data_IF_312924774132
#
_entry.id   IF_312924774132
#
_cell.length_a   1.000
_cell.length_b   1.000
_cell.length_c   1.000
_cell.angle_alpha   90.00
_cell.angle_beta   90.00
_cell.angle_gamma   90.00
#
_symmetry.space_group_name_H-M   'P 1'
#
loop_
_entity.id
_entity.type
_entity.pdbx_description
1 polymer ?
#
# COMPACT_ATOMS: atom_id res chain seq x y z
N UNK A 1 15.62 3.48 -24.25
CA UNK A 1 15.73 2.33 -23.65
C UNK A 1 16.79 2.46 -22.94
N UNK A 2 15.94 2.70 -21.43
CA UNK A 2 17.47 2.40 -20.16
C UNK A 2 16.71 2.79 -18.69
N UNK A 3 16.70 1.77 -18.58
CA UNK A 3 15.79 0.68 -17.59
C UNK A 3 16.16 1.60 -16.18
N UNK A 4 15.18 2.31 -16.11
CA UNK A 4 15.45 3.03 -13.82
C UNK A 4 14.86 1.84 -13.18
N UNK A 5 15.67 1.48 -12.84
CA UNK A 5 15.75 0.29 -12.00
C UNK A 5 14.25 0.51 -10.85
N UNK A 6 13.25 -0.15 -10.73
CA UNK A 6 11.98 -0.08 -9.94
C UNK A 6 12.70 -1.16 -8.44
N UNK A 7 13.37 -0.38 -7.57
CA UNK A 7 13.90 -1.13 -6.33
C UNK A 7 12.20 -1.79 -5.69
N UNK A 8 12.17 -3.44 -6.06
CA UNK A 8 11.09 -4.00 -5.66
C UNK A 8 10.52 -3.96 -3.94
N UNK A 9 11.44 -3.11 -3.38
CA UNK A 9 11.71 -3.36 -1.87
C UNK A 9 10.46 -1.83 -1.17
N UNK A 10 10.03 -1.30 -2.14
CA UNK A 10 9.21 -0.25 -1.20
C UNK A 10 8.17 -0.43 -1.34
N UNK A 11 7.46 -0.89 -1.86
CA UNK A 11 5.76 -1.66 -2.21
C UNK A 11 5.59 -2.47 -0.99
N UNK A 12 6.53 -3.54 -0.74
CA UNK A 12 6.53 -4.81 -0.17
C UNK A 12 6.52 -4.23 1.42
N UNK A 13 7.04 -3.43 1.74
CA UNK A 13 6.86 -3.42 3.51
C UNK A 13 5.56 -2.25 3.94
N UNK A 14 5.08 -2.20 3.01
CA UNK A 14 3.37 -1.63 3.50
C UNK A 14 1.83 -2.34 3.37
N UNK A 15 2.35 -3.09 2.32
CA UNK A 15 1.02 -4.26 1.75
C UNK A 15 0.56 -5.43 2.97
N UNK A 16 1.65 -5.93 3.70
CA UNK A 16 1.30 -6.90 5.01
C UNK A 16 1.93 -6.06 6.05
N UNK A 17 1.10 -5.75 7.14
CA UNK A 17 1.81 -5.42 7.96
C UNK A 17 3.18 -6.40 8.44
N UNK A 18 3.90 -5.78 8.24
CA UNK A 18 4.83 -7.27 8.06
C UNK A 18 5.03 -8.57 9.14
N UNK A 19 4.08 -9.24 8.94
CA UNK A 19 3.22 -10.15 9.62
C UNK A 19 4.55 -11.23 10.63
N UNK A 20 5.94 -11.10 9.91
CA UNK A 20 6.87 -11.71 10.43
C UNK A 20 7.75 -10.42 10.69
N UNK A 21 7.73 -9.65 11.21
CA UNK A 21 8.20 -8.32 12.38
C UNK A 21 7.53 -7.82 13.68
N UNK A 22 7.98 -7.22 14.53
CA UNK A 22 7.52 -7.80 15.91
C UNK A 22 6.09 -6.84 15.92
N UNK A 23 6.09 -5.78 15.07
CA UNK A 23 4.62 -4.78 15.35
C UNK A 23 3.52 -5.82 14.68
N UNK A 24 3.10 -6.36 13.61
CA UNK A 24 2.59 -7.64 12.78
C UNK A 24 2.17 -8.39 14.15
N UNK A 25 3.29 -9.06 14.63
CA UNK A 25 2.80 -10.34 15.31
C UNK A 25 2.00 -9.43 16.78
N UNK A 26 2.41 -8.09 17.10
CA UNK A 26 1.65 -7.52 17.98
C UNK A 26 0.23 -7.05 17.64
N UNK A 27 -0.07 -6.77 16.54
CA UNK A 27 -1.41 -6.73 15.86
C UNK A 27 -1.81 -7.49 15.95
N UNK A 28 -1.32 -8.61 15.54
CA UNK A 28 -2.06 -9.97 14.92
C UNK A 28 -2.63 -10.35 16.79
N UNK A 29 -1.59 -10.71 17.14
CA UNK A 29 -2.09 -11.23 19.04
C UNK A 29 -2.77 -10.54 20.02
N UNK A 30 -3.26 -9.03 19.45
CA UNK A 30 -3.83 -8.16 19.74
C UNK A 30 -5.71 -8.50 19.36
N UNK A 31 -5.54 -8.78 18.05
CA UNK A 31 -6.85 -8.95 17.73
C UNK A 31 -7.15 -10.46 17.95
N UNK A 32 -5.97 -11.52 17.97
CA UNK A 32 -6.89 -12.70 18.86
C UNK A 32 -7.28 -12.97 20.02
N UNK A 33 -6.85 -11.89 20.62
CA UNK A 33 -6.86 -11.35 22.16
C UNK A 33 -8.67 -10.98 22.18
N UNK A 34 -8.61 -9.68 21.12
CA UNK A 34 -10.23 -9.42 21.50
C UNK A 34 -11.27 -10.31 20.69
N UNK A 35 -10.77 -11.53 19.62
CA UNK A 35 -11.66 -12.15 19.50
C UNK A 35 -12.03 -13.40 20.86
N UNK A 36 -11.26 -13.85 21.29
CA UNK A 36 -11.16 -14.42 22.73
C UNK A 36 -11.99 -14.10 23.29
N UNK A 37 -11.66 -12.60 23.66
CA UNK A 37 -12.80 -11.97 24.66
C UNK A 37 -14.42 -11.59 23.87
N UNK A 38 -14.59 -11.41 22.90
CA UNK A 38 -15.75 -11.33 22.44
C UNK A 38 -16.46 -12.68 22.29
N UNK A 39 -15.73 -14.16 21.97
CA UNK A 39 -15.78 -15.80 22.24
C UNK A 39 -16.53 -15.64 23.82
N UNK A 40 -15.82 -15.26 24.60
CA UNK A 40 -16.14 -15.92 26.28
C UNK A 40 -17.04 -14.40 26.29
N UNK A 41 -17.80 -13.18 26.30
CA UNK A 41 -18.96 -12.63 26.43
C UNK A 41 -19.91 -13.42 25.38
N UNK A 42 -20.03 -13.99 24.54
CA UNK A 42 -21.20 -14.58 24.33
C UNK A 42 -21.65 -15.75 24.91
N UNK A 43 -20.32 -16.68 25.37
CA UNK A 43 -21.12 -17.61 26.01
C UNK A 43 -21.06 -17.64 26.93
N UNK A 44 -20.74 -16.87 28.25
CA UNK A 44 -21.19 -16.69 29.35
C UNK A 44 -21.88 -15.63 30.02
N UNK A 45 -21.95 -14.48 28.87
CA UNK A 45 -23.10 -13.26 29.11
C UNK A 45 -21.55 -12.53 30.11
N UNK A 46 -22.30 -11.19 30.78
CA UNK A 46 -21.62 -10.05 31.59
C UNK A 46 -21.71 -10.77 33.00
N UNK A 47 -23.00 -11.70 33.34
CA UNK A 47 -23.12 -11.65 34.92
C UNK A 47 -22.40 -12.91 35.64
N UNK A 48 -22.11 -13.67 34.95
CA UNK A 48 -21.09 -14.89 35.11
C UNK A 48 -20.27 -15.37 34.61
N UNK A 49 -19.12 -14.20 34.35
CA UNK A 49 -18.02 -14.11 33.54
C UNK A 49 -17.01 -14.89 33.98
N UNK A 50 -16.66 -15.91 33.07
CA UNK A 50 -15.92 -17.39 33.86
C UNK A 50 -14.58 -16.96 33.20
N UNK A 51 -13.94 -16.28 33.70
CA UNK A 51 -11.98 -16.10 33.59
C UNK A 51 -11.29 -17.21 33.25
N UNK A 52 -11.58 -18.42 34.03
CA UNK A 52 -10.68 -19.60 33.45
C UNK A 52 -11.23 -19.77 31.95
N UNK A 53 -12.13 -20.01 31.74
CA UNK A 53 -12.85 -20.02 30.06
C UNK A 53 -12.35 -19.22 29.89
N UNK A 54 -12.24 -17.79 29.96
CA UNK A 54 -11.44 -17.00 28.86
C UNK A 54 -9.84 -17.14 28.63
N UNK A 55 -9.33 -17.35 30.52
CA UNK A 55 -8.14 -17.67 30.12
C UNK A 55 -7.05 -18.84 28.94
N UNK A 56 -8.20 -20.12 29.32
CA UNK A 56 -8.03 -20.97 28.23
C UNK A 56 -8.58 -21.03 26.70
N UNK A 57 -9.44 -19.90 25.93
CA UNK A 57 -9.45 -19.97 25.12
C UNK A 57 -8.67 -18.32 24.94
N UNK A 58 -8.48 -17.84 25.22
CA UNK A 58 -7.44 -16.99 24.68
C UNK A 58 -5.81 -17.52 25.05
N UNK A 59 -5.43 -18.00 25.76
CA UNK A 59 -4.14 -18.76 25.33
C UNK A 59 -4.32 -19.77 24.12
N UNK A 60 -5.31 -20.12 23.17
CA UNK A 60 -5.68 -20.92 22.77
C UNK A 60 -6.06 -20.36 21.36
N UNK A 61 -6.29 -19.47 21.50
CA UNK A 61 -6.76 -18.38 20.51
C UNK A 61 -5.28 -17.58 19.61
N UNK A 62 -4.27 -17.31 20.84
CA UNK A 62 -2.87 -16.89 20.71
C UNK A 62 -2.24 -17.52 20.06
N UNK A 63 -2.38 -18.99 20.32
CA UNK A 63 -1.33 -19.84 20.13
C UNK A 63 -1.66 -20.41 18.27
N UNK A 64 -2.99 -20.31 18.16
CA UNK A 64 -3.14 -20.55 16.77
C UNK A 64 -2.77 -19.28 15.93
N UNK A 65 -3.12 -18.12 16.21
CA UNK A 65 -2.42 -17.15 16.08
C UNK A 65 -0.70 -16.95 15.61
N UNK A 66 -0.62 -17.70 16.16
CA UNK A 66 1.12 -17.21 16.09
C UNK A 66 1.79 -18.37 15.53
N UNK A 67 1.08 -19.58 15.23
CA UNK A 67 0.99 -20.79 14.02
C UNK A 67 1.15 -20.71 13.12
N UNK A 68 -0.46 -19.73 12.83
CA UNK A 68 -0.51 -19.61 11.85
C UNK A 68 0.40 -17.91 10.70
N UNK A 69 0.64 -17.53 11.35
CA UNK A 69 2.19 -16.77 11.12
C UNK A 69 3.00 -17.34 11.08
N UNK A 70 3.93 -17.81 11.60
CA UNK A 70 4.93 -19.29 11.79
C UNK A 70 4.73 -19.65 10.45
N UNK A 71 3.93 -19.90 10.03
CA UNK A 71 3.51 -20.83 8.91
C UNK A 71 3.83 -19.69 7.67
N UNK A 72 2.83 -18.68 7.65
CA UNK A 72 3.18 -17.82 6.49
C UNK A 72 4.23 -16.98 6.42
N UNK A 73 4.85 -16.62 7.59
CA UNK A 73 6.44 -16.17 7.35
C UNK A 73 7.54 -17.00 6.50
N UNK A 74 7.38 -18.78 7.29
CA UNK A 74 8.11 -19.78 6.74
C UNK A 74 8.10 -19.98 5.16
N UNK A 75 6.46 -20.03 4.81
CA UNK A 75 6.04 -19.61 3.00
C UNK A 75 6.13 -18.72 2.59
N UNK A 76 6.52 -17.51 3.38
CA UNK A 76 6.88 -16.30 2.52
C UNK A 76 7.59 -16.17 1.31
N UNK A 77 8.92 -17.19 1.36
CA UNK A 77 9.24 -17.38 -0.03
C UNK A 77 8.75 -18.12 -1.19
N UNK A 78 7.86 -19.16 -0.88
CA UNK A 78 7.26 -19.52 -1.88
C UNK A 78 5.89 -18.27 -2.69
N UNK A 79 5.44 -17.62 -1.65
CA UNK A 79 4.11 -16.49 -1.89
C UNK A 79 4.42 -15.45 -2.48
N UNK A 80 5.94 -14.91 -2.91
CA UNK A 80 6.42 -13.91 -3.22
C UNK A 80 6.11 -13.96 -4.74
N UNK A 81 5.66 -14.82 -5.72
CA UNK A 81 5.43 -15.72 -6.91
C UNK A 81 3.73 -14.95 -7.24
N UNK A 82 3.30 -14.94 -5.96
CA UNK A 82 1.57 -14.90 -6.12
C UNK A 82 0.65 -13.58 -5.93
N UNK A 83 -0.23 -13.45 -6.86
CA UNK A 83 -1.14 -12.11 -6.62
C UNK A 83 -1.50 -11.66 -5.01
N UNK A 84 -1.23 -10.69 -5.33
CA UNK A 84 -2.14 -10.77 -3.40
C UNK A 84 -3.60 -10.66 -3.26
N UNK A 85 -4.52 -11.00 -4.02
CA UNK A 85 -5.85 -11.24 -3.68
C UNK A 85 -5.11 -13.12 -3.36
N UNK A 86 -4.50 -13.57 -3.94
CA UNK A 86 -4.06 -14.98 -3.75
C UNK A 86 -3.56 -15.61 -2.19
N UNK A 87 -2.95 -14.68 -2.02
CA UNK A 87 -2.21 -14.58 -1.19
C UNK A 87 -3.46 -14.63 0.38
N UNK A 88 -3.66 -13.26 0.33
CA UNK A 88 -5.06 -13.16 1.25
C UNK A 88 -6.23 -14.53 1.33
N UNK A 89 -6.38 -15.13 -0.12
CA UNK A 89 -7.53 -16.53 0.04
C UNK A 89 -6.15 -17.40 0.57
N UNK A 90 -5.54 -17.34 0.17
CA UNK A 90 -4.86 -18.59 1.32
C UNK A 90 -4.68 -18.22 2.99
N UNK A 91 -4.08 -17.20 3.24
CA UNK A 91 -4.36 -17.05 4.72
C UNK A 91 -5.74 -17.25 5.51
N UNK A 92 -6.97 -16.67 4.50
CA UNK A 92 -8.57 -17.06 5.18
C UNK A 92 -8.24 -18.76 5.18
N UNK A 93 -8.15 -19.01 4.38
CA UNK A 93 -8.38 -20.77 4.03
C UNK A 93 -8.07 -21.15 5.23
N UNK A 94 -6.21 -20.72 5.60
CA UNK A 94 -5.52 -21.33 6.76
C UNK A 94 -6.18 -21.47 7.77
N UNK A 95 -6.31 -19.87 8.15
CA UNK A 95 -7.37 -19.41 9.74
C UNK A 95 -8.30 -20.54 9.64
N UNK A 96 -9.27 -20.57 8.78
CA UNK A 96 -10.49 -21.64 9.46
C UNK A 96 -10.23 -23.03 9.02
N UNK A 97 -9.04 -23.66 8.48
CA UNK A 97 -8.77 -24.77 8.70
C UNK A 97 -8.14 -25.09 9.85
N UNK A 98 -7.26 -24.17 10.45
CA UNK A 98 -6.66 -24.43 12.17
C UNK A 98 -8.15 -24.04 12.78
N UNK A 99 -8.69 -23.48 12.73
CA UNK A 99 -9.67 -23.31 13.69
C UNK A 99 -10.75 -24.34 13.56
N UNK A 100 -10.97 -25.12 12.57
CA UNK A 100 -11.63 -26.19 12.47
C UNK A 100 -10.58 -27.64 13.22
N UNK A 101 -9.22 -27.60 12.98
CA UNK A 101 -8.70 -28.37 13.36
C UNK A 101 -8.69 -28.64 15.19
N UNK A 102 -8.80 -26.96 15.10
CA UNK A 102 -8.78 -26.91 16.79
C UNK A 102 -9.97 -27.00 17.72
N UNK A 103 -11.07 -26.82 17.26
CA UNK A 103 -12.57 -26.91 17.65
C UNK A 103 -12.39 -28.75 17.42
N UNK A 104 -12.10 -29.44 16.64
CA UNK A 104 -11.99 -30.98 16.59
C UNK A 104 -11.20 -31.23 18.13
N UNK A 105 -9.87 -31.13 18.14
CA UNK A 105 -9.06 -31.11 19.12
C UNK A 105 -9.89 -31.02 20.74
N UNK A 106 -10.11 -29.26 20.73
CA UNK A 106 -10.87 -29.47 22.31
C UNK A 106 -11.94 -30.36 22.70
N UNK A 107 -13.28 -30.45 21.42
CA UNK A 107 -14.40 -31.01 21.68
C UNK A 107 -13.80 -32.64 22.07
N UNK A 108 -12.64 -33.55 21.31
CA UNK A 108 -12.24 -34.62 21.84
C UNK A 108 -11.41 -34.71 23.06
N UNK A 109 -10.74 -33.68 23.56
CA UNK A 109 -10.42 -33.56 24.68
C UNK A 109 -11.58 -33.59 25.64
N UNK A 110 -12.48 -32.54 25.75
CA UNK A 110 -13.61 -32.07 26.59
C UNK A 110 -14.40 -33.41 26.74
N UNK A 111 -14.51 -34.32 26.04
CA UNK A 111 -15.62 -35.19 25.67
C UNK A 111 -14.73 -36.37 26.30
N UNK A 112 -13.40 -36.38 26.13
CA UNK A 112 -12.26 -37.58 26.61
C UNK A 112 -12.54 -37.22 28.15
N UNK A 113 -11.91 -35.80 27.88
CA UNK A 113 -12.31 -35.57 30.24
C UNK A 113 -13.22 -35.68 30.95
N UNK A 114 -14.35 -35.77 30.12
CA UNK A 114 -15.55 -35.65 30.65
C UNK A 114 -16.36 -37.17 30.76
N UNK A 115 -16.05 -38.04 29.96
CA UNK A 115 -16.63 -38.85 29.71
C UNK A 115 -15.86 -40.35 29.69
N UNK A 116 -14.88 -40.00 29.58
CA UNK A 116 -13.85 -41.04 28.95
C UNK A 116 -14.02 -41.29 27.59
N UNK A 117 -14.88 -40.93 25.99
CA UNK A 117 -15.23 -41.46 25.12
C UNK A 117 -14.80 -40.51 24.23
N UNK A 118 -14.06 -40.39 22.88
CA UNK A 118 -13.67 -39.89 21.92
C UNK A 118 -14.80 -39.43 20.79
N UNK A 119 -15.37 -38.29 21.36
CA UNK A 119 -17.00 -38.16 20.62
C UNK A 119 -16.48 -36.44 20.10
N UNK A 120 -16.67 -35.91 19.09
CA UNK A 120 -16.89 -34.39 18.59
C UNK A 120 -18.38 -34.42 18.12
N UNK A 121 -18.96 -33.45 18.65
CA UNK A 121 -20.40 -32.92 18.19
C UNK A 121 -19.86 -31.78 16.64
N UNK A 122 -20.38 -32.26 15.63
CA UNK A 122 -20.20 -31.59 14.47
C UNK A 122 -20.80 -30.15 14.46
N UNK A 123 -21.91 -29.87 15.75
CA UNK A 123 -22.87 -28.68 15.34
C UNK A 123 -21.83 -27.22 15.82
N UNK A 124 -21.08 -28.02 17.11
CA UNK A 124 -20.22 -26.96 17.87
C UNK A 124 -19.17 -26.78 16.84
N UNK A 125 -18.38 -27.84 15.85
CA UNK A 125 -17.24 -27.37 14.89
C UNK A 125 -18.06 -26.35 13.79
N UNK A 126 -19.11 -26.38 13.71
CA UNK A 126 -19.75 -25.52 12.42
C UNK A 126 -19.95 -24.42 12.98
N UNK A 127 -20.45 -23.80 14.54
CA UNK A 127 -20.63 -22.76 14.85
C UNK A 127 -18.86 -21.67 15.14
N UNK A 128 -18.64 -22.94 15.58
CA UNK A 128 -16.68 -22.26 15.79
C UNK A 128 -16.57 -21.87 14.56
N UNK A 129 -16.46 -22.36 13.41
CA UNK A 129 -16.10 -22.68 12.15
C UNK A 129 -16.92 -20.82 11.46
N UNK A 130 -17.67 -21.16 11.42
CA UNK A 130 -19.07 -19.60 11.44
C UNK A 130 -18.43 -18.32 11.94
N UNK A 131 -18.16 -18.71 13.29
CA UNK A 131 -17.96 -17.14 14.28
C UNK A 131 -16.38 -16.86 13.74
N UNK A 132 -15.37 -17.84 13.48
CA UNK A 132 -13.94 -17.60 12.97
C UNK A 132 -14.04 -16.72 11.86
N UNK A 133 -15.31 -17.09 10.50
CA UNK A 133 -15.19 -17.11 9.34
C UNK A 133 -15.72 -15.06 9.21
N UNK A 134 -16.68 -15.01 10.38
CA UNK A 134 -16.71 -13.23 9.71
C UNK A 134 -15.60 -12.62 10.48
N UNK A 135 -15.02 -12.71 11.22
CA UNK A 135 -13.81 -11.35 11.53
C UNK A 135 -12.58 -11.66 10.57
N UNK A 136 -12.61 -13.01 10.24
CA UNK A 136 -11.97 -13.46 8.99
C UNK A 136 -11.71 -12.76 7.44
N UNK A 137 -13.31 -12.72 7.40
CA UNK A 137 -13.76 -12.21 6.24
C UNK A 137 -13.79 -10.69 5.82
N UNK A 138 -13.85 -10.19 7.52
CA UNK A 138 -13.71 -8.80 7.28
C UNK A 138 -12.45 -8.09 7.42
N UNK A 139 -11.48 -8.68 7.68
CA UNK A 139 -10.01 -8.90 7.91
C UNK A 139 -9.73 -8.44 5.88
N UNK A 140 -9.95 -9.71 5.56
CA UNK A 140 -9.92 -10.04 3.86
C UNK A 140 -10.37 -8.61 3.07
N UNK A 141 -11.91 -8.13 3.61
CA UNK A 141 -12.39 -7.21 2.98
C UNK A 141 -11.51 -6.13 3.16
N UNK A 142 -11.46 -5.87 4.27
CA UNK A 142 -10.33 -4.38 4.68
C UNK A 142 -8.84 -4.13 4.12
N UNK A 143 -8.39 -5.84 3.53
CA UNK A 143 -7.18 -5.27 2.69
C UNK A 143 -7.84 -5.04 1.45
N UNK A 144 -8.22 -5.85 0.63
CA UNK A 144 -8.99 -5.58 -0.26
C UNK A 144 -9.20 -4.02 -0.92
N UNK A 145 -10.00 -3.11 0.36
CA UNK A 145 -9.97 -1.44 0.23
C UNK A 145 -8.41 -0.81 -0.05
N UNK A 146 -7.78 -1.26 0.79
CA UNK A 146 -6.75 -0.79 0.91
C UNK A 146 -5.80 -0.79 0.20
N UNK A 147 -5.99 -1.79 -0.12
CA UNK A 147 -5.39 -2.47 -2.03
C UNK A 147 -5.37 -1.40 -2.70
N UNK A 148 -6.94 -1.28 -3.12
CA UNK A 148 -7.50 -0.22 -4.11
C UNK A 148 -7.05 1.00 -3.75
N UNK A 149 -7.48 1.39 -2.43
CA UNK A 149 -6.81 2.97 -2.23
C UNK A 149 -5.04 2.93 -2.46
N UNK A 150 -4.58 2.03 -2.18
CA UNK A 150 -3.01 2.31 -2.46
C UNK A 150 -2.69 2.88 -3.98
N UNK A 151 -3.30 1.76 -5.33
CA UNK A 151 -3.45 2.04 -6.00
C UNK A 151 -3.86 2.98 -6.65
N UNK A 152 -5.02 3.87 -6.36
CA UNK A 152 -5.41 5.06 -6.64
C UNK A 152 -4.46 6.00 -6.16
N UNK A 153 -3.67 6.02 -4.97
CA UNK A 153 -2.74 7.42 -4.28
C UNK A 153 -1.77 7.42 -5.53
N UNK A 154 -1.29 6.17 -5.68
CA UNK A 154 -0.11 6.10 -6.47
C UNK A 154 -0.01 6.49 -8.06
N UNK A 155 -1.49 5.78 -8.50
CA UNK A 155 -1.67 6.84 -9.83
C UNK A 155 -2.14 8.00 -9.61
N UNK A 156 -2.49 8.58 -8.71
CA UNK A 156 -2.65 9.79 -8.50
C UNK A 156 -1.70 10.80 -8.48
N UNK A 157 -0.31 10.32 -7.82
CA UNK A 157 1.04 10.68 -7.58
C UNK A 157 1.68 10.91 -8.69
N UNK A 158 1.31 9.64 -9.68
CA UNK A 158 2.12 9.79 -10.59
C UNK A 158 1.45 10.43 -11.76
N UNK A 159 0.32 10.78 -12.03
CA UNK A 159 -0.42 11.76 -12.54
C UNK A 159 -0.10 13.66 -12.26
N UNK A 160 0.14 13.43 -10.99
CA UNK A 160 0.42 14.78 -10.54
C UNK A 160 2.10 14.97 -10.80
N UNK A 161 3.23 13.67 -11.04
CA UNK A 161 3.94 13.69 -11.66
C UNK A 161 4.41 14.47 -12.87
N UNK A 162 3.47 13.74 -13.83
CA UNK A 162 3.58 13.75 -15.17
C UNK A 162 2.91 14.97 -15.43
N UNK A 163 1.70 16.12 -14.48
CA UNK A 163 1.21 17.49 -14.74
C UNK A 163 2.51 18.18 -14.64
N UNK A 164 3.66 18.27 -13.40
CA UNK A 164 4.36 19.02 -13.09
C UNK A 164 5.64 18.86 -14.11
N UNK A 165 5.65 17.51 -14.50
CA UNK A 165 6.95 17.74 -16.19
C UNK A 165 6.06 18.13 -17.08
N UNK A 166 5.00 17.39 -17.89
CA UNK A 166 4.64 18.50 -18.84
C UNK A 166 4.38 20.00 -18.28
N UNK A 167 4.47 20.86 -17.55
CA UNK A 167 4.52 22.04 -17.21
C UNK A 167 6.13 22.91 -17.67
N UNK A 168 6.64 21.70 -18.18
CA UNK A 168 8.44 21.88 -18.45
C UNK A 168 8.37 20.66 -19.44
N UNK A 169 8.45 21.23 -20.91
CA UNK A 169 8.56 20.30 -21.62
C UNK A 169 10.40 20.17 -21.36
N UNK A 170 11.17 18.96 -21.55
CA UNK A 170 12.57 19.20 -20.96
C UNK A 170 13.51 19.19 -22.34
N UNK A 171 13.00 18.90 -23.00
CA UNK A 171 14.01 18.87 -24.38
C UNK A 171 13.91 20.59 -24.93
N UNK A 172 13.07 21.68 -24.77
CA UNK A 172 12.88 22.83 -24.92
C UNK A 172 14.23 23.40 -23.54
N UNK A 173 14.16 22.98 -22.66
CA UNK A 173 15.20 23.67 -21.83
C UNK A 173 16.65 23.28 -22.38
N UNK A 174 16.83 21.98 -22.72
CA UNK A 174 17.55 21.42 -23.10
C UNK A 174 18.50 22.16 -24.74
N UNK A 175 17.10 21.87 -25.22
CA UNK A 175 17.71 23.07 -26.82
C UNK A 175 18.25 24.24 -26.53
N UNK A 176 17.70 24.89 -25.60
CA UNK A 176 17.52 26.36 -24.75
C UNK A 176 19.26 26.72 -24.42
N UNK A 177 19.06 26.22 -23.96
CA UNK A 177 20.62 26.06 -22.87
C UNK A 177 21.84 25.57 -23.84
N UNK A 178 21.98 25.19 -25.14
CA UNK A 178 22.83 24.54 -25.81
C UNK A 178 22.71 25.71 -27.06
N UNK A 179 21.65 25.96 -27.15
CA UNK A 179 21.93 27.30 -28.08
C UNK A 179 22.48 28.93 -27.40
N UNK A 180 22.27 28.74 -26.28
CA UNK A 180 22.61 29.54 -25.21
C UNK A 180 24.31 29.56 -25.11
N UNK A 181 24.86 28.24 -25.32
CA UNK A 181 26.23 27.69 -24.69
C UNK A 181 26.95 27.96 -26.30
N UNK A 182 26.38 28.09 -27.23
CA UNK A 182 26.70 28.69 -28.78
C UNK A 182 26.91 29.69 -28.73
N UNK A 183 25.70 30.39 -28.34
CA UNK A 183 25.46 32.12 -28.55
C UNK A 183 26.38 32.87 -27.57
N UNK A 184 26.56 32.44 -26.47
CA UNK A 184 27.89 33.50 -25.31
C UNK A 184 29.40 33.57 -26.60
N UNK A 185 29.51 32.52 -27.33
CA UNK A 185 30.83 32.18 -27.90
C UNK A 185 30.88 33.45 -28.99
N UNK A 186 29.40 33.79 -29.72
CA UNK A 186 29.20 34.80 -31.08
C UNK A 186 28.91 36.21 -30.13
N UNK A 187 27.88 36.22 -29.30
CA UNK A 187 27.13 37.38 -29.10
C UNK A 187 26.66 37.34 -27.56
N UNK A 188 27.68 37.89 -26.41
CA UNK A 188 27.47 37.58 -24.90
C UNK A 188 26.05 38.70 -24.75
N UNK A 189 26.15 39.92 -25.11
CA UNK A 189 25.03 40.46 -25.00
C UNK A 189 23.87 39.79 -25.20
N UNK A 190 23.70 39.40 -26.25
CA UNK A 190 22.50 38.88 -27.05
C UNK A 190 22.09 37.51 -26.35
N UNK A 191 22.99 36.57 -26.11
CA UNK A 191 22.67 35.44 -24.36
C UNK A 191 22.16 35.99 -23.22
N UNK A 192 22.66 37.20 -23.01
CA UNK A 192 22.48 37.40 -21.51
C UNK A 192 20.44 37.67 -21.58
N UNK A 193 20.43 38.45 -22.76
CA UNK A 193 19.16 38.29 -22.64
C UNK A 193 18.03 37.23 -22.47
N UNK A 194 18.92 36.77 -23.13
CA UNK A 194 17.64 35.16 -23.73
C UNK A 194 17.91 34.69 -22.43
N UNK A 195 19.16 34.68 -21.40
CA UNK A 195 18.78 33.78 -20.04
C UNK A 195 18.02 34.43 -19.18
N UNK A 196 17.67 35.95 -19.00
CA UNK A 196 16.56 36.98 -18.52
C UNK A 196 15.22 36.31 -18.70
N UNK A 197 15.25 36.14 -19.98
CA UNK A 197 13.98 35.80 -21.01
C UNK A 197 13.17 34.37 -20.50
N UNK A 198 14.35 33.65 -20.16
CA UNK A 198 14.20 32.13 -20.69
C UNK A 198 14.07 32.28 -18.62
N UNK A 199 14.77 32.85 -18.16
CA UNK A 199 14.36 32.74 -16.37
C UNK A 199 12.72 33.60 -15.83
N UNK A 200 12.17 34.05 -16.67
CA UNK A 200 11.07 34.78 -16.63
C UNK A 200 10.10 33.74 -16.99
N UNK A 201 10.36 33.16 -18.34
CA UNK A 201 9.57 32.81 -18.73
C UNK A 201 9.45 31.20 -17.46
N UNK A 202 9.98 30.90 -16.78
CA UNK A 202 10.19 29.80 -16.33
C UNK A 202 9.56 29.90 -15.07
N UNK A 203 9.74 31.26 -14.20
CA UNK A 203 8.93 31.80 -13.16
C UNK A 203 7.64 32.16 -13.54
N UNK A 204 6.90 32.08 -14.78
CA UNK A 204 5.66 32.29 -15.24
C UNK A 204 5.24 30.95 -15.19
N UNK A 205 6.04 29.48 -15.48
CA UNK A 205 5.71 28.55 -15.85
C UNK A 205 5.30 27.90 -14.61
N UNK A 206 6.56 28.21 -13.15
CA UNK A 206 6.29 27.95 -11.97
C UNK A 206 5.43 28.38 -11.13
N UNK A 207 4.60 29.66 -11.94
CA UNK A 207 3.85 30.38 -10.79
C UNK A 207 1.87 29.22 -10.90
N UNK A 208 2.00 28.99 -8.91
CA UNK A 208 1.06 27.89 -8.58
C UNK A 208 -0.42 29.16 -8.36
N UNK A 209 -0.82 29.83 -9.82
CA UNK A 209 -1.40 30.78 -9.28
C UNK A 209 -2.99 30.20 -10.55
N UNK A 210 -4.01 30.06 -9.52
CA UNK A 210 -5.34 29.69 -10.16
C UNK A 210 -6.08 30.54 -11.05
N UNK A 211 -5.58 31.80 -11.50
CA UNK A 211 -5.84 32.96 -12.53
C UNK A 211 -4.87 33.18 -12.37
N UNK A 212 -4.32 33.61 -14.28
CA UNK A 212 -3.62 34.49 -14.50
C UNK A 212 -4.19 35.31 -15.36
N UNK A 213 -3.63 36.98 -15.33
CA UNK A 213 -4.45 37.68 -16.60
C UNK A 213 -3.77 38.07 -17.94
N UNK A 214 -4.69 37.58 -18.53
CA UNK A 214 -4.40 37.67 -20.27
C UNK A 214 -3.12 38.30 -20.31
N UNK A 215 -2.96 39.54 -19.91
CA UNK A 215 -1.48 40.43 -20.24
C UNK A 215 -0.67 39.87 -20.02
N UNK A 216 -0.74 38.58 -18.60
CA UNK A 216 0.66 38.16 -18.22
C UNK A 216 0.92 36.68 -19.23
N UNK A 217 -0.25 36.64 -19.46
CA UNK A 217 0.17 34.95 -20.60
C UNK A 217 0.22 35.54 -22.43
N UNK A 218 -0.46 36.89 -22.57
CA UNK A 218 0.47 37.25 -23.59
C UNK A 218 1.80 37.76 -23.70
N UNK A 219 2.16 38.69 -22.48
CA UNK A 219 3.71 38.76 -22.32
C UNK A 219 4.55 37.72 -22.02
N UNK A 220 3.86 36.54 -21.65
CA UNK A 220 4.84 35.32 -21.62
C UNK A 220 4.70 34.62 -22.82
N UNK A 221 3.83 34.10 -23.42
CA UNK A 221 3.83 34.14 -25.25
C UNK A 221 4.98 35.15 -25.86
N UNK A 222 5.41 36.30 -26.00
CA UNK A 222 5.86 36.90 -26.34
C UNK A 222 7.29 36.35 -26.24
N UNK A 223 7.59 36.33 -25.12
CA UNK A 223 9.24 35.69 -24.49
C UNK A 223 9.55 34.96 -25.07
N UNK A 224 8.26 33.97 -24.83
CA UNK A 224 8.73 32.15 -25.36
C UNK A 224 8.51 32.19 -27.30
N UNK A 225 7.67 33.33 -27.90
CA UNK A 225 8.87 33.55 -29.34
C UNK A 225 9.70 34.57 -29.93
N UNK A 226 10.13 35.11 -28.27
CA UNK A 226 11.84 35.11 -28.91
C UNK A 226 12.59 34.71 -28.55
N UNK A 227 12.23 33.45 -27.98
CA UNK A 227 13.27 32.26 -27.74
C UNK A 227 13.55 31.49 -28.41
N UNK A 228 12.25 30.91 -29.40
CA UNK A 228 12.32 29.95 -30.36
C UNK A 228 12.71 30.77 -31.70
N UNK A 229 12.30 32.45 -31.50
CA UNK A 229 12.76 32.64 -33.11
C UNK A 229 14.39 32.99 -33.22
N UNK A 230 14.68 32.94 -32.24
CA UNK A 230 16.59 32.88 -32.14
C UNK A 230 17.14 31.02 -32.61
N UNK A 231 16.27 30.16 -31.61
CA UNK A 231 16.50 28.78 -31.67
C UNK A 231 16.14 28.57 -33.73
N UNK A 232 15.07 28.91 -34.37
CA UNK A 232 15.16 28.85 -35.50
C UNK A 232 16.36 29.23 -36.23
N UNK A 233 16.57 30.40 -36.14
CA UNK A 233 17.37 30.97 -37.15
C UNK A 233 18.88 30.43 -36.74
N UNK A 234 19.41 29.47 -36.05
CA UNK A 234 20.41 28.98 -35.86
C UNK A 234 20.21 27.44 -36.82
N UNK A 235 19.26 26.83 -37.07
CA UNK A 235 18.86 25.77 -37.93
C UNK A 235 18.59 26.35 -39.75
N UNK A 236 18.60 27.57 -40.13
CA UNK A 236 18.21 27.71 -41.53
C UNK A 236 19.44 28.49 -42.20
N UNK A 237 20.95 27.82 -41.57
CA UNK A 237 22.15 27.38 -42.44
C UNK A 237 22.27 26.33 -42.82
#
# INVERSE_FOLDING_TARGET
MSDSGKNPTQIGDYFIPDLCRGQGLLGLSAIAALSAVLIALLHSGIGDFDFLWLGKIGLFVCWIALISALFLCRARPYLTNLSPPQVALINYLLVLLAAALCAVAAEYWNSYSASGIWQADPISILNTVLITAIPAGVILRLYYLQQRLYQQQSASLEARLAALQATIRPHFLFNSMNSLATLIRIDADKAERIVENLCDLFRYALKDSKSVTLKEEVDACERYLGIEKLRLDERLE
#
